data_IF_504278250978
#
_entry.id   IF_504278250978
#
_cell.length_a   1.000
_cell.length_b   1.000
_cell.length_c   1.000
_cell.angle_alpha   90.00
_cell.angle_beta   90.00
_cell.angle_gamma   90.00
#
_symmetry.space_group_name_H-M   'P 1'
#
loop_
_entity.id
_entity.type
_entity.pdbx_description
1 polymer ?
#
# COMPACT_ATOMS: atom_id res chain seq x y z
N UNK A 1 -1.61 -13.17 -1.28
CA UNK A 1 -2.63 -13.46 -0.53
C UNK A 1 -3.23 -15.01 -0.78
N UNK A 2 -3.55 -15.23 -2.14
CA UNK A 2 -3.89 -16.36 -2.86
C UNK A 2 -2.84 -17.65 -2.78
N UNK A 3 -1.77 -17.08 -3.25
CA UNK A 3 -0.61 -17.61 -3.06
C UNK A 3 0.29 -18.36 -1.64
N UNK A 4 -0.16 -17.54 -0.85
CA UNK A 4 -0.10 -17.62 0.51
C UNK A 4 -1.26 -18.75 1.32
N UNK A 5 -1.80 -19.11 0.58
CA UNK A 5 -3.06 -20.22 0.66
C UNK A 5 -4.55 -19.42 1.30
N UNK A 6 -4.07 -18.02 1.37
CA UNK A 6 -5.09 -17.00 2.13
C UNK A 6 -6.00 -16.68 1.67
N UNK A 7 -7.61 -16.60 2.01
CA UNK A 7 -8.93 -16.67 1.09
C UNK A 7 -9.07 -15.04 1.52
N UNK A 8 -8.88 -14.21 0.52
CA UNK A 8 -8.64 -12.33 0.67
C UNK A 8 -10.20 -11.68 1.69
N UNK A 9 -11.11 -12.61 1.68
CA UNK A 9 -12.43 -12.64 2.69
C UNK A 9 -12.23 -12.14 3.96
N UNK A 10 -11.17 -13.72 4.66
CA UNK A 10 -10.56 -13.90 5.76
C UNK A 10 -9.69 -12.80 6.30
N UNK A 11 -9.56 -11.53 5.44
CA UNK A 11 -8.81 -10.59 5.92
C UNK A 11 -9.78 -8.79 5.90
N UNK A 12 -11.01 -9.00 5.77
CA UNK A 12 -11.84 -8.45 6.21
C UNK A 12 -11.92 -8.27 7.34
N UNK A 13 -11.82 -6.87 7.99
CA UNK A 13 -11.28 -6.97 9.53
C UNK A 13 -10.79 -7.30 10.25
N UNK A 14 -9.77 -7.99 10.14
CA UNK A 14 -8.11 -8.01 10.27
C UNK A 14 -7.11 -6.76 10.25
N UNK A 15 -6.81 -6.75 11.37
CA UNK A 15 -5.10 -6.01 11.57
C UNK A 15 -4.60 -6.12 10.85
N UNK A 16 -4.79 -6.95 9.57
CA UNK A 16 -3.63 -6.66 8.21
C UNK A 16 -3.18 -5.27 7.88
N UNK A 17 -1.73 -4.93 7.88
CA UNK A 17 -1.40 -3.76 7.62
C UNK A 17 -0.66 -3.95 6.08
N UNK A 18 -0.57 -2.48 5.57
CA UNK A 18 -0.38 -2.08 3.51
C UNK A 18 0.37 -1.49 3.89
N UNK A 19 1.36 -2.08 3.36
CA UNK A 19 2.72 -0.55 2.66
C UNK A 19 3.03 -0.71 1.49
N UNK A 20 3.52 0.65 1.00
CA UNK A 20 3.71 0.83 -0.97
C UNK A 20 4.66 1.03 -0.68
N UNK A 21 5.75 0.76 -1.52
CA UNK A 21 6.82 1.56 -1.88
C UNK A 21 6.52 2.29 -3.09
N UNK A 22 6.52 3.84 -3.65
CA UNK A 22 6.61 4.38 -4.66
C UNK A 22 7.15 6.01 -4.87
N UNK A 23 7.98 5.52 -5.84
CA UNK A 23 8.79 7.17 -6.02
C UNK A 23 8.19 7.96 -6.96
N UNK A 24 7.78 7.78 -7.92
CA UNK A 24 6.86 8.32 -9.17
C UNK A 24 5.74 7.87 -9.10
N UNK A 25 5.14 8.90 -9.46
CA UNK A 25 3.11 9.05 -9.53
C UNK A 25 2.73 10.04 -10.37
N UNK A 26 3.12 10.15 -11.59
CA UNK A 26 3.01 10.98 -12.91
C UNK A 26 1.66 11.06 -12.99
N UNK A 27 0.69 9.93 -12.78
CA UNK A 27 -1.04 10.30 -12.22
C UNK A 27 -1.57 11.57 -11.15
N UNK A 28 -0.47 11.80 -10.61
CA UNK A 28 -0.52 13.13 -9.65
C UNK A 28 -0.96 14.63 -10.65
N UNK A 29 -0.03 14.11 -11.50
CA UNK A 29 0.50 15.28 -12.84
C UNK A 29 -0.86 15.24 -13.32
N UNK A 30 -1.21 14.49 -14.03
CA UNK A 30 -2.63 13.86 -15.06
C UNK A 30 -3.90 13.89 -14.29
N UNK A 31 -4.05 14.37 -13.48
CA UNK A 31 -5.27 14.22 -12.62
C UNK A 31 -5.99 15.76 -12.55
N UNK A 32 -6.48 16.05 -13.44
CA UNK A 32 -7.46 17.64 -13.83
C UNK A 32 -8.67 16.97 -13.68
N UNK A 33 -9.54 15.82 -13.91
CA UNK A 33 -11.15 15.76 -13.47
C UNK A 33 -11.21 15.03 -12.44
N UNK A 34 -12.19 16.11 -10.99
CA UNK A 34 -12.67 15.92 -10.62
C UNK A 34 -12.60 14.99 -9.40
N UNK A 35 -11.42 13.59 -9.36
CA UNK A 35 -11.60 12.64 -8.69
C UNK A 35 -10.01 12.24 -8.18
N UNK A 36 -9.11 13.97 -8.54
CA UNK A 36 -7.66 13.38 -8.70
C UNK A 36 -6.81 12.99 -7.33
N UNK A 37 -7.75 13.64 -6.08
CA UNK A 37 -7.10 13.60 -4.75
C UNK A 37 -7.51 12.16 -4.30
N UNK A 38 -8.68 11.05 -4.66
CA UNK A 38 -8.74 9.98 -4.36
C UNK A 38 -8.69 9.06 -5.14
N UNK A 39 -8.24 9.37 -6.81
CA UNK A 39 -7.88 8.57 -7.66
C UNK A 39 -5.95 8.97 -7.57
N UNK A 40 -5.51 9.43 -7.51
CA UNK A 40 -4.42 9.91 -7.55
C UNK A 40 -3.34 10.31 -6.95
N UNK A 41 -3.43 10.52 -5.78
CA UNK A 41 -2.95 10.61 -4.74
C UNK A 41 -1.85 9.22 -4.38
N UNK A 42 -0.51 9.23 -4.07
CA UNK A 42 -0.05 8.52 -3.63
C UNK A 42 -0.67 7.84 -2.48
N UNK A 43 -0.97 8.43 -1.33
CA UNK A 43 -1.43 7.87 -0.37
C UNK A 43 -3.28 6.89 -0.58
N UNK A 44 -3.37 6.91 -1.67
CA UNK A 44 -4.23 6.07 -2.12
C UNK A 44 -3.87 5.01 -2.94
N UNK A 45 -2.58 4.58 -2.92
CA UNK A 45 -1.91 3.32 -3.31
C UNK A 45 -1.85 2.42 -2.33
N UNK A 46 -1.75 2.44 -1.21
CA UNK A 46 -2.00 1.84 0.12
C UNK A 46 -3.58 2.13 0.11
N UNK A 47 -4.30 3.04 0.65
CA UNK A 47 -5.55 2.86 1.37
C UNK A 47 -6.71 2.54 0.51
N UNK A 48 -6.33 2.00 -1.04
CA UNK A 48 -7.50 1.43 -1.90
C UNK A 48 -7.30 0.00 -1.73
N UNK A 49 -6.11 -0.30 -1.56
CA UNK A 49 -6.08 -1.67 -1.26
C UNK A 49 -6.47 -2.24 0.20
N UNK A 50 -6.27 -1.63 0.64
CA UNK A 50 -6.65 -1.55 2.73
C UNK A 50 -7.98 -1.31 2.19
N UNK A 51 -9.10 -0.28 1.28
CA UNK A 51 -10.42 -0.68 1.51
C UNK A 51 -11.04 -1.86 0.91
N UNK A 52 -10.54 -2.35 -0.34
CA UNK A 52 -10.88 -3.47 -1.14
C UNK A 52 -11.09 -4.50 -0.22
N UNK A 53 -9.91 -5.07 0.59
CA UNK A 53 -9.42 -6.00 1.68
C UNK A 53 -10.64 -5.64 3.03
N UNK A 54 -10.49 -4.85 2.92
CA UNK A 54 -11.35 -4.46 4.26
C UNK A 54 -10.69 -4.51 5.16
N UNK A 55 -9.01 -4.16 5.37
CA UNK A 55 -8.52 -4.55 6.58
C UNK A 55 -8.41 -3.22 7.62
N UNK A 56 -7.74 -3.27 8.72
CA UNK A 56 -7.68 -2.30 9.39
C UNK A 56 -6.24 -1.96 10.16
N UNK A 57 -5.27 -2.23 9.58
CA UNK A 57 -3.84 -2.31 9.76
C UNK A 57 -3.21 -1.16 9.63
N UNK A 58 -2.34 -0.53 10.04
CA UNK A 58 -1.55 0.57 9.35
C UNK A 58 -1.60 0.46 7.73
N UNK A 59 -1.67 1.66 7.30
CA UNK A 59 -2.01 1.77 5.82
C UNK A 59 -1.04 2.83 5.40
N UNK A 60 0.00 3.07 4.85
CA UNK A 60 0.76 3.88 3.71
C UNK A 60 1.50 3.89 2.43
N UNK A 61 2.02 4.88 1.96
CA UNK A 61 3.06 4.76 0.90
C UNK A 61 4.12 5.43 1.50
N UNK A 62 5.22 4.95 1.07
CA UNK A 62 6.62 5.39 1.38
C UNK A 62 7.17 6.03 0.16
N UNK A 63 7.76 6.98 0.15
CA UNK A 63 9.10 7.16 -0.65
C UNK A 63 10.73 7.19 -0.25
N UNK A 64 11.33 6.44 -0.50
CA UNK A 64 12.74 6.46 -0.47
C UNK A 64 13.83 6.65 -1.79
N UNK A 65 12.98 6.79 -3.10
CA UNK A 65 13.12 6.87 -4.25
C UNK A 65 13.86 4.88 -4.45
N UNK A 66 15.04 4.81 -4.97
CA UNK A 66 15.07 3.57 -5.68
C UNK A 66 14.68 2.17 -4.31
N UNK A 67 15.02 2.57 -3.21
CA UNK A 67 15.06 1.96 -2.20
C UNK A 67 13.75 1.95 -1.63
N UNK A 68 12.65 2.39 -2.00
CA UNK A 68 11.06 2.73 -1.43
C UNK A 68 10.55 1.24 -1.31
N UNK A 69 10.21 0.20 -2.07
CA UNK A 69 9.80 -1.04 -1.81
C UNK A 69 10.78 -1.80 -0.84
N UNK A 70 12.16 -1.91 -0.71
CA UNK A 70 12.52 -2.27 0.47
C UNK A 70 12.47 -1.59 1.93
N UNK A 71 12.14 -0.28 2.13
CA UNK A 71 11.65 0.70 2.92
C UNK A 71 10.56 0.14 3.29
N UNK A 72 10.00 -0.29 2.65
CA UNK A 72 8.26 -0.62 2.75
C UNK A 72 8.13 -2.03 3.45
N UNK A 73 9.10 -2.98 3.10
CA UNK A 73 8.99 -4.45 3.48
C UNK A 73 9.77 -3.86 4.98
N UNK A 74 10.85 -3.20 5.16
CA UNK A 74 10.98 -2.94 6.45
C UNK A 74 10.22 -2.59 7.48
N UNK A 75 9.48 -1.63 7.05
CA UNK A 75 8.28 -1.11 7.82
C UNK A 75 7.40 -1.77 8.22
N UNK A 76 7.10 -3.11 6.97
CA UNK A 76 5.65 -3.90 7.77
C UNK A 76 6.57 -4.92 8.23
N UNK A 77 7.86 -5.44 8.51
CA UNK A 77 8.39 -5.75 8.99
C UNK A 77 8.29 -5.49 10.76
N UNK A 78 8.66 -4.21 11.20
CA UNK A 78 8.49 -3.68 12.08
C UNK A 78 7.46 -3.19 12.61
N UNK A 79 6.41 -3.50 11.95
CA UNK A 79 4.66 -3.17 12.40
C UNK A 79 4.55 -4.49 12.91
N UNK A 80 4.81 -5.90 12.23
CA UNK A 80 4.42 -6.80 12.44
C UNK A 80 5.34 -7.40 14.12
N UNK A 81 6.81 -6.62 13.99
CA UNK A 81 7.31 -7.26 15.36
C UNK A 81 6.97 -6.20 16.22
N UNK A 82 6.55 -5.18 16.48
CA UNK A 82 5.46 -4.41 17.24
C UNK A 82 4.06 -4.84 17.33
N UNK A 83 3.38 -5.91 17.06
CA UNK A 83 1.87 -6.05 17.35
C UNK A 83 1.18 -5.09 16.74
N UNK A 84 1.40 -4.28 16.28
CA UNK A 84 0.71 -3.16 15.18
C UNK A 84 0.02 -3.47 14.14
N UNK A 85 0.00 -5.05 13.18
CA UNK A 85 -0.77 -5.41 12.58
C UNK A 85 -0.32 -7.13 12.80
N UNK A 86 -1.20 -8.15 12.68
CA UNK A 86 -1.26 -9.82 12.75
C UNK A 86 -0.56 -10.11 11.21
N UNK A 87 -0.38 -9.45 9.97
CA UNK A 87 -0.32 -9.86 8.63
C UNK A 87 0.12 -8.42 8.18
N UNK A 88 0.90 -8.25 7.23
CA UNK A 88 1.03 -7.62 6.46
C UNK A 88 1.23 -7.60 4.43
N UNK A 89 0.57 -6.55 4.01
CA UNK A 89 0.73 -6.57 2.28
C UNK A 89 1.57 -5.61 2.20
N UNK A 90 2.87 -5.86 1.14
CA UNK A 90 3.81 -5.13 1.34
C UNK A 90 3.89 -5.27 -0.45
N UNK A 91 3.75 -3.73 -1.30
CA UNK A 91 3.75 -3.68 -2.51
C UNK A 91 4.89 -2.78 -2.75
N UNK A 92 5.49 -2.61 -4.22
CA UNK A 92 6.34 -1.61 -4.98
C UNK A 92 5.86 -1.31 -6.29
N UNK A 93 5.44 0.14 -6.41
CA UNK A 93 5.42 0.57 -7.94
C UNK A 93 6.21 1.51 -8.44
N UNK A 94 6.71 1.63 -9.79
CA UNK A 94 7.43 2.18 -9.95
C UNK A 94 6.27 2.89 -11.80
N UNK A 95 6.16 3.82 -12.31
CA UNK A 95 5.47 3.88 -13.45
C UNK A 95 6.21 5.15 -14.19
N UNK A 96 6.58 5.36 -15.37
CA UNK A 96 7.27 6.07 -16.08
C UNK A 96 6.57 6.10 -17.56
N UNK A 97 6.19 7.50 -17.76
CA UNK A 97 4.99 7.74 -19.18
C UNK A 97 6.39 8.00 -20.06
N UNK A 98 6.42 7.52 -21.09
CA UNK A 98 7.05 8.20 -22.56
C UNK A 98 6.09 9.29 -22.95
#
# INVERSE_FOLDING_TARGET
ILDAGINPKQLRGSRTGVFVGACFSESEKTCELGFGITGCSRAMLANRISYWLGVTGPSYTLNSACSSSLLALEHAYRCLQDDLCDAAIVGGSNSYEL
#
